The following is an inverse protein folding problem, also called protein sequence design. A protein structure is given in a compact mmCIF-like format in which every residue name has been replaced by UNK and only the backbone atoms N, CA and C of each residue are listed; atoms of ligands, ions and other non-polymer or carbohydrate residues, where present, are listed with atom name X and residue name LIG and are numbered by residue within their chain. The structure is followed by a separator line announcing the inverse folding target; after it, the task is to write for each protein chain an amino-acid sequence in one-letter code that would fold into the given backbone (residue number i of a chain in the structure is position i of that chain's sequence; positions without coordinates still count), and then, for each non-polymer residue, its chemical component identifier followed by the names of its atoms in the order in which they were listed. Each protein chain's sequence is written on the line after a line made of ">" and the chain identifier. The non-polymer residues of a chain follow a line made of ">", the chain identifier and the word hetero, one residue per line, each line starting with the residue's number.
data_IF_051754847986
#
_entry.id   IF_051754847986
#
_cell.length_a   1.000
_cell.length_b   1.000
_cell.length_c   1.000
_cell.angle_alpha   90.00
_cell.angle_beta   90.00
_cell.angle_gamma   90.00
#
_symmetry.space_group_name_H-M   'P 1'
#
loop_
_entity.id
_entity.type
_entity.pdbx_description
1 polymer ?
#
# COMPACT_ATOMS: atom_id res chain seq x y z
N UNK A 1 8.80 9.30 -8.25
CA UNK A 1 9.54 7.71 -7.38
C UNK A 1 8.38 7.06 -7.62
N UNK A 2 8.47 6.19 -8.21
CA UNK A 2 7.27 4.97 -8.09
C UNK A 2 8.51 3.46 -8.39
N UNK A 3 8.78 3.29 -7.39
CA UNK A 3 9.67 1.89 -6.90
C UNK A 3 9.44 0.60 -7.48
N UNK A 4 9.42 -0.11 -8.69
CA UNK A 4 9.66 -1.57 -8.59
C UNK A 4 9.70 -2.32 -7.57
N UNK A 5 8.19 -2.04 -6.51
CA UNK A 5 7.87 -3.50 -5.90
C UNK A 5 6.87 -4.41 -6.95
N UNK A 6 6.96 -5.38 -6.96
CA UNK A 6 5.90 -6.64 -7.56
C UNK A 6 4.64 -6.42 -8.32
N UNK A 7 4.09 -6.17 -9.63
CA UNK A 7 2.83 -5.73 -10.00
C UNK A 7 1.73 -6.15 -9.03
N UNK A 8 1.74 -7.96 -8.62
CA UNK A 8 0.36 -8.17 -7.96
C UNK A 8 0.50 -7.63 -6.57
N UNK A 9 1.64 -6.69 -5.60
CA UNK A 9 1.45 -6.29 -4.45
C UNK A 9 0.59 -4.82 -5.26
N UNK A 10 1.21 -4.04 -5.75
CA UNK A 10 0.12 -2.81 -6.15
C UNK A 10 -0.73 -3.15 -6.48
N UNK A 11 -1.48 -3.83 -7.46
CA UNK A 11 -3.18 -4.53 -7.39
C UNK A 11 -3.67 -4.81 -6.11
N UNK A 12 -2.71 -5.71 -5.21
CA UNK A 12 -3.69 -5.72 -4.10
C UNK A 12 -3.97 -4.33 -3.37
N UNK A 13 -3.27 -3.34 -3.07
CA UNK A 13 -2.95 -2.23 -2.43
C UNK A 13 -4.11 -1.46 -2.83
N UNK A 14 -4.16 -1.39 -4.20
CA UNK A 14 -5.09 -0.73 -5.08
C UNK A 14 -6.47 -1.08 -5.30
N UNK A 15 -6.75 -2.49 -4.79
CA UNK A 15 -8.08 -3.11 -4.79
C UNK A 15 -8.56 -2.65 -3.25
N UNK A 16 -7.42 -3.20 -2.54
CA UNK A 16 -8.04 -3.20 -0.63
C UNK A 16 -8.74 -1.64 -0.85
N UNK A 17 -8.62 -0.65 -1.31
CA UNK A 17 -9.26 0.30 -0.81
C UNK A 17 -10.36 1.03 -2.16
N UNK A 18 -11.47 1.52 -1.26
CA UNK A 18 -12.66 1.88 -2.44
C UNK A 18 -12.81 3.33 -2.89
N UNK A 19 -11.71 3.89 -2.42
CA UNK A 19 -10.99 4.98 -3.04
C UNK A 19 -10.14 5.02 -3.37
N UNK A 20 -9.21 6.24 -4.38
CA UNK A 20 -8.02 6.52 -4.18
C UNK A 20 -7.15 6.18 -3.43
N UNK A 21 -5.60 5.55 -3.73
CA UNK A 21 -4.89 5.65 -2.17
C UNK A 21 -3.86 6.82 -2.72
N UNK A 22 -3.56 7.69 -1.28
CA UNK A 22 -2.69 9.30 -1.62
C UNK A 22 -1.59 9.35 -0.93
N UNK A 23 -1.14 8.09 -0.45
CA UNK A 23 0.23 7.57 -0.08
C UNK A 23 0.46 6.33 0.43
N UNK A 24 1.39 5.91 0.73
CA UNK A 24 2.04 4.78 0.80
C UNK A 24 3.37 4.84 1.36
N UNK A 25 3.51 3.85 2.35
CA UNK A 25 5.06 4.06 3.74
C UNK A 25 5.64 2.79 3.64
N UNK A 26 6.60 2.73 3.58
CA UNK A 26 7.16 1.11 3.80
C UNK A 26 7.97 1.63 5.71
N UNK A 27 7.56 0.41 5.95
CA UNK A 27 8.73 -0.16 7.93
C UNK A 27 9.92 -0.24 7.15
N UNK A 28 10.87 0.52 8.12
CA UNK A 28 12.11 0.08 8.19
C UNK A 28 13.19 -1.21 7.65
N UNK A 29 12.43 -2.16 7.92
CA UNK A 29 12.59 -3.76 7.51
C UNK A 29 12.18 -4.21 6.88
N UNK A 30 11.31 -3.66 5.87
CA UNK A 30 10.49 -3.98 4.59
C UNK A 30 9.79 -5.19 5.02
N UNK A 31 8.74 -5.28 5.76
CA UNK A 31 8.33 -6.72 6.08
C UNK A 31 6.90 -5.24 6.31
N UNK A 32 6.46 -4.36 6.34
CA UNK A 32 4.96 -4.03 6.65
C UNK A 32 5.10 -2.86 4.99
N UNK A 33 4.11 -3.00 5.09
CA UNK A 33 3.53 -1.40 4.29
C UNK A 33 2.38 -0.62 4.66
N UNK A 34 2.18 0.50 4.72
CA UNK A 34 1.18 1.38 5.35
C UNK A 34 0.39 1.77 4.00
N UNK A 35 -0.80 2.01 3.98
CA UNK A 35 -1.51 2.61 2.40
C UNK A 35 -2.61 3.69 2.93
N UNK A 36 -2.52 5.14 2.80
CA UNK A 36 -3.77 6.03 3.41
C UNK A 36 -4.84 6.52 2.35
N UNK A 37 -6.11 5.91 2.25
CA UNK A 37 -7.04 6.73 1.10
C UNK A 37 -8.11 7.86 1.43
N UNK A 38 -8.37 8.45 0.48
CA UNK A 38 -9.74 8.84 -0.17
C UNK A 38 -11.18 8.32 0.81
N UNK A 39 -11.05 6.87 1.13
CA UNK A 39 -12.01 6.32 1.82
C UNK A 39 -12.19 6.58 3.37
N UNK A 40 -11.28 6.68 3.23
CA UNK A 40 -11.15 7.24 5.02
C UNK A 40 -10.01 6.49 6.13
N UNK A 41 -9.67 5.89 5.10
CA UNK A 41 -8.92 4.82 6.16
C UNK A 41 -7.56 4.29 5.68
N UNK A 42 -6.95 3.86 6.59
CA UNK A 42 -5.55 3.43 6.82
C UNK A 42 -5.18 1.75 6.80
N UNK A 43 -4.39 0.96 5.95
CA UNK A 43 -4.50 -0.41 5.74
C UNK A 43 -3.12 -0.84 5.71
N UNK A 44 -2.52 -1.94 6.60
CA UNK A 44 -1.37 -2.12 6.94
C UNK A 44 -1.67 -3.50 5.95
N UNK A 45 -0.21 -3.71 5.41
CA UNK A 45 0.00 -5.51 4.33
C UNK A 45 1.23 -5.86 5.08
N UNK A 46 1.32 -6.96 5.20
CA UNK A 46 2.44 -8.00 5.56
C UNK A 46 2.93 -8.16 4.11
N UNK A 47 4.36 -8.06 3.88
CA UNK A 47 5.43 -7.95 2.92
C UNK A 47 5.42 -9.30 3.11
N UNK A 48 5.04 -10.87 2.74
CA UNK A 48 5.47 -11.98 2.58
C UNK A 48 6.26 -12.62 1.54
#
# INVERSE_FOLDING_TARGET
>A
MIIFYRSTLLSEILSGHNKPVMSISFSPNRKLLASGSRDKTVRIWQLS
#
